data_IF_460075072277
#
_entry.id   IF_460075072277
#
_cell.length_a   1.000
_cell.length_b   1.000
_cell.length_c   1.000
_cell.angle_alpha   90.00
_cell.angle_beta   90.00
_cell.angle_gamma   90.00
#
_symmetry.space_group_name_H-M   'P 1'
#
loop_
_entity.id
_entity.type
_entity.pdbx_description
1 polymer ?
#
# COMPACT_ATOMS: atom_id res chain seq x y z
N UNK A 1 29.04 -16.38 -19.37
CA UNK A 1 27.70 -16.76 -19.15
C UNK A 1 27.23 -16.01 -18.24
N UNK A 2 26.15 -15.31 -19.36
CA UNK A 2 25.29 -13.86 -18.97
C UNK A 2 24.79 -13.91 -17.55
N UNK A 3 25.27 -12.91 -16.75
CA UNK A 3 24.18 -12.18 -15.03
C UNK A 3 23.04 -11.75 -16.13
N UNK A 4 22.03 -12.63 -16.92
CA UNK A 4 20.74 -12.10 -17.34
C UNK A 4 19.91 -11.67 -15.78
N UNK A 5 20.14 -10.50 -14.91
CA UNK A 5 19.67 -10.08 -13.88
C UNK A 5 18.19 -8.86 -14.40
N UNK A 6 17.61 -9.55 -15.36
CA UNK A 6 16.50 -9.17 -15.84
C UNK A 6 15.07 -9.49 -15.05
N UNK A 7 15.57 -8.83 -13.92
CA UNK A 7 14.21 -8.83 -12.94
C UNK A 7 13.21 -7.67 -13.86
N UNK A 8 12.48 -7.89 -14.83
CA UNK A 8 11.25 -7.42 -14.99
C UNK A 8 10.58 -7.17 -13.99
N UNK A 9 10.45 -5.99 -13.27
CA UNK A 9 9.74 -5.63 -12.31
C UNK A 9 8.29 -5.55 -12.78
N UNK A 10 7.62 -7.06 -12.62
CA UNK A 10 6.02 -7.19 -12.93
C UNK A 10 5.31 -5.93 -12.01
N UNK A 11 5.30 -4.99 -12.42
CA UNK A 11 4.59 -3.85 -11.57
C UNK A 11 3.06 -4.02 -11.38
N UNK A 12 2.41 -4.54 -12.05
CA UNK A 12 1.24 -5.00 -12.14
C UNK A 12 0.38 -6.07 -11.16
N UNK A 13 1.34 -7.54 -10.79
CA UNK A 13 1.49 -7.83 -9.76
C UNK A 13 2.00 -7.20 -8.69
N UNK A 14 2.71 -6.34 -8.38
CA UNK A 14 3.22 -5.76 -7.08
C UNK A 14 2.19 -4.98 -6.83
N UNK A 15 1.48 -4.04 -7.58
CA UNK A 15 0.49 -3.12 -7.11
C UNK A 15 -0.75 -3.79 -6.79
N UNK A 16 -1.22 -4.97 -7.30
CA UNK A 16 -2.00 -5.67 -6.63
C UNK A 16 -2.16 -5.63 -5.53
N UNK A 17 -1.15 -6.78 -5.30
CA UNK A 17 -0.73 -6.98 -3.40
C UNK A 17 -0.17 -5.85 -2.78
N UNK A 18 -0.37 -4.99 -3.08
CA UNK A 18 -0.11 -3.79 -2.28
C UNK A 18 -1.40 -2.96 -1.88
N UNK A 19 -2.21 -3.25 -2.71
CA UNK A 19 -3.98 -2.56 -2.98
C UNK A 19 -4.22 -3.62 -1.77
N UNK A 20 -3.98 -5.11 -1.97
CA UNK A 20 -4.63 -6.05 -1.52
C UNK A 20 -4.70 -5.93 0.17
N UNK A 21 -3.23 -5.69 0.60
CA UNK A 21 -2.92 -5.09 2.00
C UNK A 21 -3.53 -4.24 2.57
N UNK A 22 -3.57 -2.96 1.68
CA UNK A 22 -4.16 -1.80 1.78
C UNK A 22 -6.02 -1.85 2.55
N UNK A 23 -6.32 -2.72 1.48
CA UNK A 23 -7.71 -3.08 1.74
C UNK A 23 -7.45 -4.08 3.36
N UNK A 24 -6.90 -5.23 3.38
CA UNK A 24 -6.82 -6.15 4.24
C UNK A 24 -6.74 -5.22 5.90
N UNK A 25 -5.62 -4.41 6.00
CA UNK A 25 -5.22 -3.75 7.01
C UNK A 25 -6.61 -2.17 6.98
N UNK A 26 -6.68 -2.06 6.28
CA UNK A 26 -7.82 -0.92 6.60
C UNK A 26 -9.26 -1.94 7.34
N UNK A 27 -10.02 -2.98 6.82
CA UNK A 27 -10.75 -3.54 7.35
C UNK A 27 -10.63 -4.17 8.75
N UNK A 28 -9.04 -4.62 8.96
CA UNK A 28 -8.57 -4.75 10.51
C UNK A 28 -8.85 -3.94 11.44
N UNK A 29 -8.05 -2.79 10.87
CA UNK A 29 -8.18 -1.27 11.77
C UNK A 29 -9.24 -0.91 12.12
N UNK A 30 -10.49 -1.10 11.40
CA UNK A 30 -11.84 -1.14 11.64
C UNK A 30 -12.46 -1.65 12.73
N UNK A 31 -12.23 -2.74 12.14
CA UNK A 31 -12.99 -3.48 12.91
C UNK A 31 -12.51 -3.84 14.44
N UNK A 32 -10.89 -3.85 14.76
CA UNK A 32 -10.67 -3.56 16.10
C UNK A 32 -10.89 -2.59 16.80
N UNK A 33 -10.84 -1.13 15.86
CA UNK A 33 -10.96 -0.23 16.92
C UNK A 33 -12.36 -0.42 17.66
N UNK A 34 -13.43 -0.96 16.37
CA UNK A 34 -14.86 -1.51 16.97
C UNK A 34 -15.29 -2.08 18.00
N UNK A 35 -14.49 -3.18 18.20
CA UNK A 35 -14.11 -4.20 19.12
C UNK A 35 -13.52 -3.83 20.55
N UNK A 36 -12.29 -3.15 20.15
CA UNK A 36 -11.59 -2.56 21.20
C UNK A 36 -12.36 -1.15 22.05
N UNK A 37 -13.45 -0.28 21.16
CA UNK A 37 -14.33 0.31 22.00
C UNK A 37 -15.28 0.32 22.71
N UNK A 38 -15.87 -1.58 22.39
CA UNK A 38 -17.05 -2.23 22.78
C UNK A 38 -16.17 -2.70 24.10
N UNK A 39 -15.41 -3.09 23.87
CA UNK A 39 -14.58 -4.17 24.83
C UNK A 39 -13.91 -2.98 25.76
N UNK A 40 -13.38 -1.76 25.78
CA UNK A 40 -12.89 -0.92 26.93
C UNK A 40 -11.38 -1.31 26.90
N UNK A 41 -11.02 -1.72 25.67
CA UNK A 41 -9.77 -2.14 25.47
C UNK A 41 -8.53 -1.27 24.87
N UNK A 42 -7.83 -0.66 25.10
CA UNK A 42 -6.77 0.45 25.13
C UNK A 42 -5.47 -0.87 24.13
N UNK A 43 -5.57 -1.78 24.96
CA UNK A 43 -4.86 -2.67 23.89
C UNK A 43 -5.33 -2.70 22.66
N UNK A 44 -6.29 -3.39 22.54
CA UNK A 44 -6.87 -3.55 21.28
C UNK A 44 -6.85 -2.44 20.45
N UNK A 45 -7.09 -1.20 20.42
CA UNK A 45 -7.07 -0.32 20.11
C UNK A 45 -6.20 -0.06 19.71
N UNK A 46 -4.71 0.04 20.85
CA UNK A 46 -3.38 0.38 20.37
C UNK A 46 -3.14 -0.57 19.42
N UNK A 47 -3.09 -1.89 19.51
CA UNK A 47 -3.13 -2.78 18.30
C UNK A 47 -3.78 -2.25 16.50
N UNK A 48 -4.68 -2.00 16.77
CA UNK A 48 -5.37 -1.13 15.47
C UNK A 48 -4.79 -0.35 15.45
N UNK A 49 -4.25 0.91 15.69
CA UNK A 49 -3.25 1.59 15.05
C UNK A 49 -1.97 1.38 14.13
N UNK A 50 -1.31 0.86 14.91
CA UNK A 50 -0.64 -0.43 14.39
C UNK A 50 -1.16 -0.26 12.89
N UNK A 51 -2.17 -1.14 12.83
CA UNK A 51 -2.56 -1.02 11.45
C UNK A 51 -3.23 -0.22 9.80
N UNK A 52 -3.65 1.16 11.16
CA UNK A 52 -3.85 2.40 10.58
C UNK A 52 -2.54 2.35 9.75
N UNK A 53 -1.34 2.89 10.41
CA UNK A 53 0.04 3.16 10.13
C UNK A 53 0.04 2.54 8.89
N UNK A 54 0.64 1.13 8.89
CA UNK A 54 0.36 0.70 7.58
C UNK A 54 -0.23 0.75 6.45
N UNK A 55 -1.63 0.98 6.83
CA UNK A 55 -2.93 1.50 5.61
C UNK A 55 -2.38 2.63 4.81
N UNK A 56 -1.81 3.86 5.84
CA UNK A 56 -1.48 5.10 5.43
C UNK A 56 -0.24 4.86 4.62
N UNK A 57 0.95 4.37 5.24
CA UNK A 57 2.17 4.11 4.64
C UNK A 57 1.80 3.18 3.19
N UNK A 58 0.94 2.21 2.97
CA UNK A 58 0.42 1.65 1.97
C UNK A 58 0.49 2.95 0.84
N UNK A 59 -0.82 3.60 1.37
CA UNK A 59 -1.71 4.53 0.53
C UNK A 59 -0.80 5.55 -0.19
N UNK A 60 0.00 6.18 0.82
CA UNK A 60 1.00 7.01 0.08
C UNK A 60 2.33 6.52 -0.65
N UNK A 61 2.76 5.41 -0.41
CA UNK A 61 3.42 4.61 -1.28
C UNK A 61 2.77 4.38 -2.78
N UNK A 62 1.40 3.71 -2.65
CA UNK A 62 0.72 3.58 -3.96
C UNK A 62 0.70 4.95 -4.69
N UNK A 63 0.20 6.21 -3.85
CA UNK A 63 0.34 7.30 -4.99
C UNK A 63 1.36 7.80 -5.37
N UNK A 64 2.63 8.17 -4.65
CA UNK A 64 3.66 8.23 -5.41
C UNK A 64 3.65 7.58 -6.31
N UNK A 65 3.95 6.11 -6.67
CA UNK A 65 4.30 5.49 -7.45
C UNK A 65 3.84 6.12 -8.26
N UNK A 66 1.75 6.13 -8.24
CA UNK A 66 1.04 6.41 -9.67
C UNK A 66 1.49 7.66 -9.76
N UNK A 67 2.34 8.98 -9.17
CA UNK A 67 2.28 10.32 -9.91
C UNK A 67 3.05 10.05 -10.44
N UNK A 68 4.31 9.32 -9.92
CA UNK A 68 5.78 8.72 -10.65
C UNK A 68 5.24 7.95 -12.15
N UNK A 69 3.94 7.35 -12.84
CA UNK A 69 4.14 6.81 -13.20
C UNK A 69 3.36 8.02 -14.58
N UNK A 70 2.39 8.75 -14.25
CA UNK A 70 1.81 10.02 -14.64
C UNK A 70 2.84 10.80 -15.41
N UNK A 71 4.00 11.09 -14.60
CA UNK A 71 4.98 11.86 -14.89
C UNK A 71 5.82 11.34 -16.20
N UNK A 72 5.78 10.00 -15.91
CA UNK A 72 7.17 8.96 -17.39
C UNK A 72 5.84 8.93 -18.82
N UNK A 73 4.44 9.19 -18.24
CA UNK A 73 3.96 8.59 -19.49
C UNK A 73 3.86 10.32 -20.51
N UNK A 74 3.94 11.35 -19.41
CA UNK A 74 3.79 12.56 -19.86
C UNK A 74 5.24 13.46 -21.16
N UNK A 75 6.57 12.75 -19.90
CA UNK A 75 7.78 12.83 -20.69
C UNK A 75 7.65 12.04 -21.88
N UNK A 76 7.34 10.75 -22.01
CA UNK A 76 7.13 9.73 -23.36
C UNK A 76 6.41 10.39 -24.43
N UNK A 77 5.22 11.18 -24.10
CA UNK A 77 4.68 12.01 -25.25
C UNK A 77 5.26 13.44 -25.54
N UNK A 78 6.07 14.30 -25.20
CA UNK A 78 6.46 15.13 -25.07
C UNK A 78 7.81 14.72 -25.96
N UNK A 79 8.31 13.94 -25.98
CA UNK A 79 9.54 13.65 -26.55
C UNK A 79 9.44 12.17 -27.45
N UNK A 80 7.91 12.31 -28.39
CA UNK A 80 7.66 11.10 -29.57
C UNK A 80 7.29 12.37 -30.56
#
# INVERSE_FOLDING_TARGET
MSCDCHLEPDTTAQTFVLKRLIIINGVMFGSELIVGLIADSSGVIADSIDMLADYLVYGISLFAVGAAKSVKIGAARASG
#
